data_IF_481628194818
#
_entry.id   IF_481628194818
#
_cell.length_a   1.000
_cell.length_b   1.000
_cell.length_c   1.000
_cell.angle_alpha   90.00
_cell.angle_beta   90.00
_cell.angle_gamma   90.00
#
_symmetry.space_group_name_H-M   'P 1'
#
loop_
_entity.id
_entity.type
_entity.pdbx_description
1 polymer ?
#
# COMPACT_ATOMS: atom_id res chain seq x y z
N UNK A 1 -7.76 -10.84 -27.82
CA UNK A 1 -6.89 -10.61 -26.84
C UNK A 1 -6.90 -11.71 -26.07
N UNK A 2 -5.35 -11.95 -25.90
CA UNK A 2 -4.86 -12.96 -25.51
C UNK A 2 -4.47 -12.68 -23.96
N UNK A 3 -5.49 -13.11 -22.67
CA UNK A 3 -4.76 -12.62 -21.15
C UNK A 3 -4.99 -14.10 -20.28
N UNK A 4 -4.23 -14.27 -19.56
CA UNK A 4 -3.83 -15.63 -18.69
C UNK A 4 -5.52 -15.50 -17.69
N UNK A 5 -6.00 -14.22 -17.52
CA UNK A 5 -7.34 -13.96 -16.98
C UNK A 5 -8.55 -14.87 -17.50
N UNK A 6 -8.52 -14.46 -18.69
CA UNK A 6 -9.27 -15.32 -19.79
C UNK A 6 -9.29 -16.96 -19.88
N UNK A 7 -7.95 -17.62 -19.12
CA UNK A 7 -8.50 -19.00 -19.77
C UNK A 7 -9.34 -19.52 -19.22
N UNK A 8 -9.97 -20.33 -19.72
CA UNK A 8 -11.05 -21.24 -19.53
C UNK A 8 -10.65 -22.79 -18.37
N UNK A 9 -9.53 -22.83 -18.60
CA UNK A 9 -9.02 -23.69 -17.77
C UNK A 9 -8.47 -23.09 -16.24
N UNK A 10 -8.63 -22.55 -15.27
CA UNK A 10 -7.87 -21.94 -14.20
C UNK A 10 -8.52 -22.49 -12.89
N UNK A 11 -7.64 -24.02 -12.59
CA UNK A 11 -7.73 -24.38 -11.24
C UNK A 11 -7.76 -24.31 -10.24
N UNK A 12 -8.49 -22.92 -10.06
CA UNK A 12 -8.31 -21.60 -8.32
C UNK A 12 -8.98 -22.82 -7.32
N UNK A 13 -9.94 -23.04 -7.63
CA UNK A 13 -10.89 -23.89 -6.85
C UNK A 13 -9.86 -25.12 -6.34
N UNK A 14 -9.70 -26.06 -6.94
CA UNK A 14 -9.11 -27.18 -6.27
C UNK A 14 -7.36 -26.40 -5.62
N UNK A 15 -7.00 -25.95 -6.32
CA UNK A 15 -5.81 -25.10 -5.67
C UNK A 15 -6.19 -24.99 -4.35
N UNK A 16 -6.73 -24.07 -3.92
CA UNK A 16 -7.70 -23.24 -2.55
C UNK A 16 -8.08 -24.55 -1.66
N UNK A 17 -8.05 -25.62 -2.27
CA UNK A 17 -8.31 -27.18 -1.64
C UNK A 17 -7.52 -27.93 -1.19
N UNK A 18 -6.88 -27.72 -2.30
CA UNK A 18 -5.51 -28.39 -2.11
C UNK A 18 -4.32 -28.17 -1.16
N UNK A 19 -4.21 -26.36 -0.72
CA UNK A 19 -4.10 -25.89 -0.07
C UNK A 19 -4.24 -25.95 1.46
N UNK A 20 -5.38 -26.05 1.61
CA UNK A 20 -6.02 -26.42 3.14
C UNK A 20 -5.79 -27.85 3.20
N UNK A 21 -5.33 -28.98 2.88
CA UNK A 21 -4.95 -30.00 3.15
C UNK A 21 -3.45 -30.38 2.85
N UNK A 22 -2.57 -29.43 2.48
CA UNK A 22 -1.20 -29.26 2.37
C UNK A 22 -0.32 -29.68 3.84
N UNK A 23 0.01 -31.08 3.88
CA UNK A 23 0.65 -30.88 5.06
C UNK A 23 1.91 -30.48 5.64
N UNK A 24 2.60 -30.47 4.15
CA UNK A 24 4.34 -29.80 4.41
C UNK A 24 4.53 -29.12 3.28
N UNK A 25 5.71 -28.32 2.93
CA UNK A 25 5.82 -27.33 1.97
C UNK A 25 5.58 -28.02 0.43
N UNK A 26 6.09 -29.37 0.62
CA UNK A 26 6.40 -29.84 -0.95
C UNK A 26 5.30 -29.75 -1.14
N UNK A 27 4.07 -30.04 -0.81
CA UNK A 27 3.03 -30.67 -1.22
C UNK A 27 2.06 -29.10 -1.15
N UNK A 28 2.04 -27.57 -0.57
CA UNK A 28 2.39 -26.67 -0.43
C UNK A 28 2.36 -25.96 -1.90
N UNK A 29 3.89 -25.90 -2.26
CA UNK A 29 4.21 -25.86 -3.52
C UNK A 29 3.72 -26.78 -4.28
N UNK A 30 3.39 -27.50 -5.19
CA UNK A 30 3.21 -28.56 -5.83
C UNK A 30 1.62 -27.74 -5.67
N UNK A 31 0.74 -27.46 -4.61
CA UNK A 31 -1.07 -26.86 -4.82
C UNK A 31 -0.65 -25.95 -6.19
N UNK A 32 0.72 -24.67 -5.98
CA UNK A 32 0.69 -23.66 -5.86
C UNK A 32 1.46 -23.48 -7.69
N UNK A 33 1.83 -24.64 -7.86
CA UNK A 33 2.03 -24.84 -9.58
C UNK A 33 0.81 -24.76 -9.96
N UNK A 34 0.16 -24.91 -9.71
CA UNK A 34 -1.56 -25.25 -11.01
C UNK A 34 -2.14 -23.88 -10.92
N UNK A 35 -1.78 -22.81 -10.37
CA UNK A 35 -2.22 -21.51 -10.18
C UNK A 35 -2.25 -20.92 -11.34
N UNK A 36 -2.87 -20.60 -12.29
CA UNK A 36 -2.51 -19.85 -13.58
C UNK A 36 -2.93 -18.60 -13.56
N UNK A 37 -3.73 -17.44 -12.99
CA UNK A 37 -4.64 -16.42 -12.52
C UNK A 37 -5.33 -16.50 -11.49
N UNK A 38 -4.93 -14.86 -10.97
CA UNK A 38 -3.93 -13.93 -11.00
C UNK A 38 -2.70 -14.18 -10.33
N UNK A 39 -1.59 -13.81 -10.72
CA UNK A 39 -0.10 -13.71 -10.18
C UNK A 39 -0.47 -13.59 -8.83
N UNK A 40 -0.46 -13.84 -7.70
CA UNK A 40 -0.86 -13.54 -6.01
C UNK A 40 0.84 -14.75 -5.55
N UNK A 41 1.45 -13.62 -4.26
CA UNK A 41 2.36 -14.14 -3.50
C UNK A 41 1.90 -14.29 -2.49
N UNK A 42 2.29 -16.01 -2.41
CA UNK A 42 1.40 -16.96 -0.95
C UNK A 42 3.23 -17.08 0.13
N UNK A 43 2.82 -17.08 0.82
CA UNK A 43 3.68 -16.92 1.96
C UNK A 43 3.65 -18.48 3.03
N UNK A 44 4.55 -19.20 2.97
CA UNK A 44 4.11 -20.78 3.91
C UNK A 44 5.42 -20.41 5.38
N UNK A 45 4.56 -20.93 6.84
CA UNK A 45 5.10 -21.58 7.68
C UNK A 45 4.74 -22.91 8.27
N UNK A 46 5.55 -22.93 9.05
CA UNK A 46 5.19 -24.20 9.92
C UNK A 46 5.26 -24.96 11.23
N UNK A 47 4.94 -25.63 12.05
CA UNK A 47 5.83 -25.61 13.07
C UNK A 47 7.03 -26.76 13.31
N UNK A 48 7.36 -27.07 11.89
CA UNK A 48 8.41 -27.37 11.57
C UNK A 48 10.11 -26.51 11.09
N UNK A 49 9.55 -25.14 11.67
CA UNK A 49 10.39 -24.09 11.50
C UNK A 49 10.39 -23.50 10.21
N UNK A 50 10.01 -24.32 8.99
CA UNK A 50 10.11 -24.14 7.62
C UNK A 50 9.55 -22.79 7.40
N UNK A 51 9.98 -21.46 6.32
CA UNK A 51 9.55 -20.49 5.83
C UNK A 51 9.66 -20.06 4.43
N UNK A 52 8.34 -19.83 3.85
CA UNK A 52 9.03 -20.37 2.31
C UNK A 52 7.89 -18.64 1.52
N UNK A 53 8.22 -18.81 0.85
CA UNK A 53 7.30 -17.56 -0.02
C UNK A 53 7.70 -17.91 -1.67
N UNK A 54 6.42 -17.64 -2.65
CA UNK A 54 6.65 -18.13 -4.15
C UNK A 54 5.60 -16.87 -4.73
N UNK A 55 5.98 -16.41 -6.10
CA UNK A 55 5.20 -15.82 -6.56
C UNK A 55 4.31 -16.74 -7.47
N UNK A 56 3.18 -17.02 -7.03
CA UNK A 56 2.31 -18.01 -7.85
C UNK A 56 2.04 -17.92 -9.10
N UNK A 57 1.30 -17.87 -10.25
CA UNK A 57 0.64 -17.50 -11.51
C UNK A 57 1.92 -18.07 -12.76
N UNK A 58 1.27 -17.73 -14.10
CA UNK A 58 1.68 -17.88 -14.73
C UNK A 58 2.39 -16.74 -15.77
N UNK A 59 3.73 -16.80 -15.25
CA UNK A 59 4.30 -15.74 -16.31
C UNK A 59 4.70 -15.68 -18.10
N UNK A 60 4.26 -14.93 -18.61
CA UNK A 60 4.10 -15.36 -19.99
C UNK A 60 5.16 -14.79 -20.78
N UNK A 61 5.73 -15.49 -21.50
CA UNK A 61 6.80 -15.01 -22.46
C UNK A 61 6.35 -14.56 -23.49
N UNK A 62 7.28 -13.40 -23.57
CA UNK A 62 7.12 -12.82 -25.37
C UNK A 62 8.50 -12.18 -25.71
N UNK A 63 8.26 -11.62 -26.97
CA UNK A 63 9.54 -11.26 -27.88
C UNK A 63 10.10 -10.01 -26.87
N UNK A 64 11.26 -9.89 -26.37
CA UNK A 64 12.12 -8.95 -25.90
C UNK A 64 12.05 -7.50 -25.65
N UNK A 65 11.06 -7.32 -27.41
CA UNK A 65 10.64 -6.34 -27.47
C UNK A 65 9.80 -5.60 -27.19
N UNK A 66 9.14 -6.51 -26.77
CA UNK A 66 7.45 -5.91 -26.66
C UNK A 66 7.27 -5.49 -25.25
N UNK A 67 6.94 -4.25 -25.16
CA UNK A 67 6.35 -3.40 -24.06
C UNK A 67 5.00 -4.26 -23.75
N UNK A 68 4.89 -4.79 -22.42
CA UNK A 68 3.54 -5.30 -22.56
C UNK A 68 2.51 -4.61 -21.72
N UNK A 69 3.13 -3.65 -21.26
CA UNK A 69 2.20 -2.62 -20.76
C UNK A 69 1.38 -1.54 -21.68
N UNK A 70 1.42 -1.87 -22.79
CA UNK A 70 1.35 -0.75 -23.93
C UNK A 70 -0.11 -1.69 -24.52
N UNK A 71 -0.82 -1.01 -25.02
CA UNK A 71 -2.00 -1.68 -25.72
C UNK A 71 -1.43 -2.51 -27.31
N UNK A 72 -1.16 -3.65 -27.26
CA UNK A 72 -0.72 -3.93 -28.03
C UNK A 72 -2.01 -4.14 -29.42
N UNK A 73 -1.19 -4.16 -31.11
CA UNK A 73 -2.19 -4.75 -31.81
C UNK A 73 -1.87 -6.01 -32.01
N UNK A 74 -3.44 -6.73 -32.15
CA UNK A 74 -4.07 -7.93 -31.52
C UNK A 74 -3.47 -8.37 -33.20
N UNK A 75 -3.38 -7.80 -34.53
CA UNK A 75 -2.77 -8.57 -35.94
C UNK A 75 -1.74 -8.51 -35.63
N UNK A 76 -0.61 -8.77 -34.80
CA UNK A 76 0.55 -8.71 -35.21
C UNK A 76 0.73 -10.30 -34.58
N UNK A 77 1.30 -11.53 -34.84
CA UNK A 77 2.08 -12.30 -34.23
C UNK A 77 2.71 -12.23 -33.32
N UNK A 78 3.70 -11.74 -33.73
CA UNK A 78 4.97 -11.23 -32.64
C UNK A 78 4.48 -10.97 -31.32
N UNK A 79 3.39 -9.91 -31.21
CA UNK A 79 2.35 -9.62 -29.85
C UNK A 79 1.78 -10.85 -29.09
N UNK A 80 2.13 -11.75 -29.47
CA UNK A 80 1.28 -12.76 -28.89
C UNK A 80 1.92 -13.58 -27.96
N UNK A 81 1.39 -14.50 -26.65
CA UNK A 81 2.06 -14.86 -25.62
C UNK A 81 3.07 -16.54 -26.15
N UNK A 82 4.15 -16.47 -26.46
CA UNK A 82 4.89 -17.51 -26.85
C UNK A 82 4.72 -18.82 -25.97
N UNK A 83 5.22 -18.81 -25.05
CA UNK A 83 5.28 -19.54 -23.91
C UNK A 83 4.76 -18.70 -22.42
N UNK A 84 5.06 -20.12 -21.72
CA UNK A 84 4.91 -19.26 -20.21
C UNK A 84 5.92 -19.84 -19.76
N UNK A 85 6.79 -19.08 -19.00
CA UNK A 85 7.77 -19.51 -17.41
C UNK A 85 7.24 -20.73 -16.75
N UNK A 86 8.07 -21.92 -16.84
CA UNK A 86 7.85 -22.98 -15.69
C UNK A 86 7.96 -22.67 -14.39
N UNK A 87 7.24 -23.59 -13.61
CA UNK A 87 6.28 -22.88 -12.20
C UNK A 87 8.22 -22.35 -11.24
N UNK A 88 8.60 -23.70 -11.02
CA UNK A 88 10.16 -24.09 -10.72
C UNK A 88 11.13 -22.85 -11.07
N UNK A 89 10.88 -21.94 -11.87
CA UNK A 89 11.43 -20.53 -11.98
C UNK A 89 11.00 -19.28 -11.35
N UNK A 90 9.72 -19.91 -11.61
CA UNK A 90 9.19 -18.15 -10.96
C UNK A 90 9.80 -17.95 -9.40
N UNK A 91 9.71 -16.65 -9.05
CA UNK A 91 10.62 -15.92 -8.26
C UNK A 91 10.22 -16.84 -6.48
N UNK A 92 11.14 -17.52 -5.68
CA UNK A 92 10.82 -18.07 -4.55
C UNK A 92 11.99 -17.89 -3.68
N UNK A 93 11.76 -17.96 -2.34
CA UNK A 93 12.50 -18.32 -1.28
C UNK A 93 12.31 -19.63 -0.66
N UNK A 94 13.20 -20.42 0.02
CA UNK A 94 12.91 -21.63 1.00
C UNK A 94 14.07 -21.15 2.00
N UNK A 95 13.47 -21.00 3.30
CA UNK A 95 14.62 -21.07 4.23
C UNK A 95 15.55 -20.56 4.15
N UNK A 96 15.52 -18.90 4.13
CA UNK A 96 16.31 -17.89 3.77
C UNK A 96 16.95 -17.58 5.11
N UNK A 97 18.18 -18.26 5.01
CA UNK A 97 20.00 -17.36 6.17
C UNK A 97 19.08 -16.74 7.28
N UNK A 98 18.54 -15.98 6.85
CA UNK A 98 18.30 -14.60 8.04
C UNK A 98 17.49 -14.69 8.59
N UNK A 99 16.55 -15.71 8.21
CA UNK A 99 15.00 -16.52 8.52
C UNK A 99 14.30 -15.33 8.51
N UNK A 100 13.85 -14.50 7.70
CA UNK A 100 13.19 -13.21 6.91
C UNK A 100 12.83 -13.44 5.93
N UNK A 101 11.23 -13.65 4.85
CA UNK A 101 10.56 -13.13 4.25
C UNK A 101 9.46 -11.69 3.94
N UNK A 102 10.10 -10.70 3.29
CA UNK A 102 9.37 -9.86 3.20
C UNK A 102 8.60 -9.91 1.36
N UNK A 103 7.28 -9.32 1.40
CA UNK A 103 6.61 -8.72 0.63
C UNK A 103 5.87 -7.74 0.69
N UNK A 104 5.75 -6.76 -0.10
CA UNK A 104 4.94 -5.95 0.14
C UNK A 104 4.60 -4.72 -1.16
N UNK A 105 4.17 -5.86 -2.49
CA UNK A 105 3.75 -5.59 -3.60
C UNK A 105 4.79 -4.57 -4.53
N UNK A 106 5.85 -4.89 -4.04
CA UNK A 106 6.99 -4.35 -4.68
C UNK A 106 7.75 -5.34 -5.75
N UNK A 107 8.46 -4.78 -6.66
CA UNK A 107 8.80 -5.89 -8.02
C UNK A 107 9.65 -7.52 -6.72
N UNK A 108 9.44 -8.41 -7.68
CA UNK A 108 9.61 -9.58 -6.57
C UNK A 108 10.78 -9.74 -7.04
N UNK A 109 11.54 -9.52 -7.92
CA UNK A 109 13.05 -9.52 -8.62
C UNK A 109 13.60 -8.58 -9.75
N UNK A 110 14.18 -8.80 -9.35
CA UNK A 110 15.13 -7.59 -10.33
C UNK A 110 15.91 -8.49 -11.30
N UNK A 111 15.89 -9.42 -11.01
CA UNK A 111 17.17 -10.87 -12.02
C UNK A 111 15.89 -11.39 -12.99
N UNK A 112 16.71 -11.78 -13.94
CA UNK A 112 15.55 -12.95 -15.05
C UNK A 112 14.92 -14.00 -14.39
N UNK A 113 14.25 -14.35 -14.90
CA UNK A 113 12.84 -15.03 -14.45
C UNK A 113 12.63 -15.96 -15.43
N UNK A 114 13.37 -17.48 -15.69
CA UNK A 114 13.34 -17.74 -16.63
C UNK A 114 13.86 -17.37 -17.72
N UNK A 115 12.65 -17.33 -18.69
CA UNK A 115 12.69 -17.12 -20.39
C UNK A 115 13.10 -14.92 -20.54
N UNK A 116 12.68 -14.97 -18.96
CA UNK A 116 11.94 -13.18 -19.07
C UNK A 116 12.99 -12.61 -18.47
N UNK A 117 13.75 -11.74 -19.49
CA UNK A 117 14.97 -10.95 -18.86
C UNK A 117 14.40 -9.54 -17.95
N UNK A 118 13.08 -9.23 -17.89
CA UNK A 118 12.52 -8.51 -16.75
C UNK A 118 11.18 -9.05 -16.63
N UNK A 119 10.74 -8.67 -15.32
CA UNK A 119 9.61 -9.20 -14.98
C UNK A 119 8.45 -7.40 -15.06
N UNK A 120 7.67 -8.13 -16.17
CA UNK A 120 6.52 -6.47 -16.11
C UNK A 120 5.67 -6.61 -15.56
N UNK A 121 4.82 -5.62 -15.35
CA UNK A 121 3.77 -5.18 -14.08
C UNK A 121 3.76 -3.97 -13.99
N UNK A 122 3.00 -3.84 -12.89
CA UNK A 122 2.52 -2.77 -12.06
C UNK A 122 2.87 -2.86 -10.71
N UNK A 123 4.47 -2.43 -9.98
CA UNK A 123 4.51 -3.48 -8.66
C UNK A 123 4.62 -1.58 -7.93
N UNK A 124 4.47 -1.98 -6.48
CA UNK A 124 4.28 -0.77 -6.15
C UNK A 124 5.91 -0.70 -5.76
N UNK A 125 6.36 0.72 -5.42
CA UNK A 125 7.55 1.12 -5.00
C UNK A 125 7.91 0.34 -3.44
N UNK A 126 9.33 -0.01 -3.41
CA UNK A 126 10.12 -0.69 -2.26
C UNK A 126 10.08 -0.17 -0.88
N UNK A 127 9.20 1.27 -0.91
CA UNK A 127 9.53 1.79 0.59
C UNK A 127 9.34 0.87 1.12
N UNK A 128 8.22 0.28 1.15
CA UNK A 128 7.52 -0.54 2.64
C UNK A 128 8.22 -1.64 2.57
N UNK A 129 8.36 -2.33 1.68
CA UNK A 129 9.80 -3.80 1.76
C UNK A 129 10.90 -3.18 2.75
N UNK A 130 11.49 -2.11 1.91
CA UNK A 130 12.72 -1.16 2.54
C UNK A 130 12.61 -1.15 4.07
N UNK A 131 11.50 0.00 4.70
CA UNK A 131 11.19 -0.45 5.76
C UNK A 131 11.26 -1.19 6.45
N UNK A 132 10.65 -2.31 6.24
CA UNK A 132 10.47 -3.53 6.92
C UNK A 132 11.30 -4.23 7.12
N UNK A 133 12.38 -4.54 6.20
CA UNK A 133 13.58 -5.30 6.30
C UNK A 133 14.96 -4.22 6.83
N UNK A 134 14.83 -2.88 7.64
CA UNK A 134 15.62 -1.84 8.34
C UNK A 134 15.23 -2.43 9.63
N UNK A 135 13.67 -2.51 9.48
CA UNK A 135 13.06 -2.11 11.22
C UNK A 135 13.21 -4.10 11.88
N UNK A 136 13.54 -5.38 10.98
CA UNK A 136 13.61 -6.61 11.23
C UNK A 136 14.86 -6.72 11.32
N UNK A 137 15.75 -6.19 10.64
CA UNK A 137 17.52 -6.30 10.69
C UNK A 137 18.22 -6.17 12.14
N UNK A 138 17.59 -5.59 12.61
CA UNK A 138 18.18 -4.59 13.72
C UNK A 138 18.75 -6.28 15.18
N UNK A 139 17.40 -6.83 14.65
CA UNK A 139 17.40 -8.22 15.55
C UNK A 139 17.72 -9.71 15.08
N UNK A 140 17.56 -10.82 15.64
CA UNK A 140 17.39 -11.86 15.34
C UNK A 140 16.06 -12.64 15.86
N UNK A 141 15.56 -11.73 16.97
CA UNK A 141 13.98 -12.25 17.83
C UNK A 141 13.53 -11.72 17.83
N UNK A 142 12.13 -11.65 17.45
CA UNK A 142 10.66 -11.09 17.70
C UNK A 142 9.84 -10.96 18.74
N UNK A 143 9.58 -10.54 19.55
CA UNK A 143 7.89 -10.82 20.27
C UNK A 143 6.85 -10.43 19.29
N UNK A 144 5.68 -10.89 20.00
CA UNK A 144 4.57 -10.37 19.38
C UNK A 144 4.27 -8.95 19.33
N UNK A 145 4.44 -8.17 20.26
CA UNK A 145 4.30 -6.76 20.61
C UNK A 145 5.21 -6.28 19.34
N UNK A 146 6.38 -6.68 19.30
CA UNK A 146 6.98 -5.66 18.38
C UNK A 146 6.79 -5.94 16.83
N UNK A 147 6.35 -7.19 16.54
CA UNK A 147 5.37 -7.12 15.16
C UNK A 147 4.62 -6.28 15.12
N UNK A 148 3.27 -6.15 16.26
CA UNK A 148 2.43 -5.09 16.04
C UNK A 148 2.51 -3.85 15.69
N UNK A 149 3.89 -3.45 16.33
CA UNK A 149 4.32 -2.08 16.24
C UNK A 149 5.15 -1.82 15.04
N UNK A 150 5.65 -2.99 14.08
CA UNK A 150 6.06 -2.79 13.05
C UNK A 150 4.90 -2.68 12.06
N UNK A 151 3.90 -3.71 12.19
CA UNK A 151 2.67 -3.78 11.06
C UNK A 151 1.87 -2.17 11.43
N UNK A 152 2.38 -1.40 12.56
CA UNK A 152 1.22 -0.13 12.50
C UNK A 152 2.63 1.32 12.31
N UNK A 153 4.05 1.01 11.76
CA UNK A 153 4.72 2.05 11.58
C UNK A 153 4.09 2.53 10.16
N UNK A 154 4.39 4.24 10.67
CA UNK A 154 4.11 5.30 9.82
C UNK A 154 4.56 5.92 9.30
N UNK A 155 6.17 5.65 9.32
CA UNK A 155 7.33 6.45 8.77
C UNK A 155 7.48 6.06 7.29
N UNK A 156 7.56 7.42 6.22
CA UNK A 156 7.63 7.24 5.13
C UNK A 156 9.04 7.58 4.87
N UNK A 157 9.68 6.05 4.53
CA UNK A 157 11.15 6.48 4.69
C UNK A 157 12.26 7.24 3.09
N UNK A 158 11.97 7.25 2.03
CA UNK A 158 11.98 8.00 1.12
C UNK A 158 11.40 9.52 1.58
N UNK A 159 9.86 9.77 1.84
CA UNK A 159 9.33 10.63 2.12
C UNK A 159 10.24 12.01 3.39
N UNK A 160 10.96 11.62 3.92
CA UNK A 160 11.91 11.93 4.93
C UNK A 160 12.96 12.27 4.14
N UNK A 161 13.74 11.87 3.27
CA UNK A 161 15.00 12.09 2.87
C UNK A 161 14.55 13.05 1.24
N UNK A 162 12.87 13.30 0.62
CA UNK A 162 12.48 14.33 -0.29
C UNK A 162 12.41 15.32 0.19
N UNK A 163 11.85 15.62 1.91
CA UNK A 163 11.80 16.89 2.14
C UNK A 163 12.76 17.58 2.55
N UNK A 164 13.98 16.90 3.02
CA UNK A 164 15.83 17.73 2.49
C UNK A 164 15.99 18.05 1.27
N UNK A 165 15.79 17.50 0.40
CA UNK A 165 15.91 18.18 -0.71
C UNK A 165 14.69 19.09 -0.99
N UNK A 166 13.19 19.81 -0.90
CA UNK A 166 12.50 19.97 -1.17
C UNK A 166 13.12 21.46 -0.55
N UNK A 167 13.30 20.90 0.91
CA UNK A 167 13.97 22.39 2.34
C UNK A 167 15.57 22.76 1.91
N UNK A 168 16.01 21.99 0.94
CA UNK A 168 17.70 23.02 0.48
C UNK A 168 17.37 23.51 -0.35
N UNK A 169 16.12 23.36 -1.79
CA UNK A 169 16.04 23.73 -2.76
C UNK A 169 15.18 25.31 -2.66
N UNK A 170 14.26 25.40 -1.39
CA UNK A 170 13.60 26.27 -1.15
C UNK A 170 14.53 27.28 -0.14
N UNK A 171 15.36 26.86 0.46
CA UNK A 171 16.50 27.68 1.04
C UNK A 171 17.14 28.88 -0.03
N UNK A 172 17.20 28.35 -1.47
CA UNK A 172 17.54 29.49 -1.94
C UNK A 172 17.08 30.74 -2.64
N UNK A 173 15.53 30.29 -2.17
CA UNK A 173 14.37 31.46 -2.14
C UNK A 173 14.09 32.19 -1.14
N UNK A 174 14.76 31.98 -0.16
CA UNK A 174 14.64 32.34 1.65
C UNK A 174 14.51 33.51 1.59
N UNK A 175 14.94 34.82 0.62
CA UNK A 175 14.62 36.32 0.76
C UNK A 175 13.70 36.63 0.28
N UNK A 176 13.04 36.18 -0.91
CA UNK A 176 11.36 36.31 -1.55
C UNK A 176 10.61 35.71 -1.17
N UNK A 177 10.40 34.75 0.29
CA UNK A 177 9.35 34.37 1.38
C UNK A 177 9.62 34.94 2.30
N UNK A 178 7.42 35.26 2.34
CA UNK A 178 7.22 35.81 3.35
C UNK A 178 7.20 35.47 4.63
N UNK A 179 6.96 36.09 5.91
CA UNK A 179 7.48 34.89 7.08
C UNK A 179 6.03 33.74 7.30
N UNK A 180 4.88 33.35 6.89
CA UNK A 180 4.32 32.47 7.29
C UNK A 180 4.81 31.50 6.13
N UNK A 181 5.34 31.76 4.81
CA UNK A 181 6.43 30.69 3.91
C UNK A 181 7.05 30.23 4.62
N UNK A 182 8.03 30.59 4.99
CA UNK A 182 9.18 31.14 6.21
C UNK A 182 8.96 29.76 7.40
N UNK A 183 7.45 29.77 8.16
CA UNK A 183 7.23 28.87 9.18
C UNK A 183 6.72 28.04 8.43
N UNK A 184 6.18 27.37 7.27
CA UNK A 184 5.58 26.53 6.76
C UNK A 184 7.19 25.68 6.45
N UNK A 185 7.76 26.21 5.74
CA UNK A 185 9.27 25.85 5.28
C UNK A 185 9.66 25.21 6.66
N UNK A 186 9.46 25.75 7.84
CA UNK A 186 10.30 25.08 8.75
C UNK A 186 9.37 23.95 9.38
N UNK A 187 8.02 23.97 9.48
CA UNK A 187 7.69 23.04 9.73
C UNK A 187 7.68 21.46 9.02
N UNK A 188 7.68 21.77 8.08
CA UNK A 188 8.56 20.99 6.98
C UNK A 188 9.91 20.11 7.54
N UNK A 189 10.45 21.47 7.35
CA UNK A 189 12.03 20.75 8.00
C UNK A 189 11.88 19.83 9.19
N UNK A 190 11.08 20.59 9.75
CA UNK A 190 11.28 19.61 11.30
C UNK A 190 10.29 18.32 11.54
N UNK A 191 9.65 17.99 10.22
CA UNK A 191 8.70 16.64 9.85
C UNK A 191 9.46 15.26 9.91
N UNK A 192 9.38 14.48 11.11
CA UNK A 192 9.83 13.42 11.61
C UNK A 192 10.15 12.55 10.54
N UNK A 193 9.24 12.09 9.55
CA UNK A 193 8.74 11.17 8.75
C UNK A 193 7.51 10.65 8.61
N UNK A 194 6.86 10.74 9.96
CA UNK A 194 5.73 9.97 10.55
C UNK A 194 4.38 10.48 9.78
N UNK A 195 3.88 9.49 9.21
CA UNK A 195 2.41 9.90 8.94
C UNK A 195 1.11 9.82 9.96
N UNK A 196 1.44 10.91 10.97
CA UNK A 196 0.22 10.58 12.17
C UNK A 196 -0.68 11.48 12.13
N UNK A 197 -2.24 11.51 12.33
CA UNK A 197 -3.11 12.43 12.19
C UNK A 197 -2.14 13.69 12.75
N UNK A 198 -1.77 13.71 13.74
CA UNK A 198 -0.66 15.29 14.59
C UNK A 198 -0.35 15.85 13.59
N UNK A 199 0.66 14.94 13.08
CA UNK A 199 1.54 15.82 11.82
C UNK A 199 1.21 17.04 10.93
N UNK A 200 2.04 17.63 11.90
CA UNK A 200 1.85 19.43 10.36
C UNK A 200 2.30 19.18 9.14
N UNK A 201 3.77 18.66 9.58
CA UNK A 201 4.77 18.58 8.32
C UNK A 201 3.95 17.37 7.07
N UNK A 202 3.70 16.41 8.04
CA UNK A 202 2.78 15.24 7.31
C UNK A 202 2.05 15.83 5.64
N UNK A 203 0.83 16.69 6.23
CA UNK A 203 -0.09 17.78 5.82
C UNK A 203 1.22 18.04 4.36
N UNK A 204 1.82 19.13 5.23
CA UNK A 204 2.29 19.82 4.05
C UNK A 204 3.16 18.97 2.85
N UNK A 205 3.69 18.02 3.52
CA UNK A 205 4.50 17.43 1.97
C UNK A 205 3.67 16.63 1.33
N UNK A 206 2.37 16.00 1.84
CA UNK A 206 1.78 15.50 0.77
C UNK A 206 0.87 16.47 0.14
N UNK A 207 0.51 17.89 0.44
CA UNK A 207 0.00 18.28 -0.63
C UNK A 207 1.11 19.17 -1.24
N UNK A 208 2.49 19.17 -0.73
CA UNK A 208 4.01 19.79 -1.75
C UNK A 208 3.60 18.95 -2.77
N UNK A 209 3.85 17.41 -2.48
CA UNK A 209 3.75 16.33 -3.73
C UNK A 209 3.00 16.32 -4.60
N UNK A 210 1.93 16.49 -4.28
CA UNK A 210 0.97 16.81 -5.32
C UNK A 210 0.88 17.65 -6.46
N UNK A 211 1.45 19.14 -5.40
CA UNK A 211 1.23 20.16 -6.91
C UNK A 211 2.32 20.17 -7.41
N UNK A 212 3.63 19.78 -6.75
CA UNK A 212 4.90 19.72 -7.62
C UNK A 212 4.81 18.74 -8.75
N UNK A 213 4.11 17.76 -8.67
CA UNK A 213 3.89 16.40 -9.80
C UNK A 213 2.80 17.33 -10.65
N UNK A 214 1.57 18.05 -10.28
CA UNK A 214 0.92 19.11 -10.89
C UNK A 214 1.47 19.88 -12.01
N UNK A 215 2.42 20.65 -11.41
CA UNK A 215 3.01 21.99 -11.76
C UNK A 215 4.18 20.89 -13.54
N UNK A 216 4.68 19.91 -12.43
CA UNK A 216 5.23 19.20 -13.98
C UNK A 216 4.83 18.17 -14.99
N UNK A 217 3.56 17.88 -14.48
CA UNK A 217 3.19 16.84 -15.33
C UNK A 217 2.00 17.48 -16.38
N UNK A 218 0.76 18.08 -15.60
CA UNK A 218 -0.50 18.85 -16.26
C UNK A 218 0.10 19.51 -17.27
N UNK A 219 0.50 20.27 -17.39
CA UNK A 219 0.75 20.80 -18.99
C UNK A 219 1.41 20.34 -19.62
N UNK A 220 2.15 19.05 -19.61
CA UNK A 220 2.24 18.07 -20.96
C UNK A 220 0.96 16.89 -21.05
N UNK A 221 0.07 16.62 -19.95
CA UNK A 221 -1.01 15.42 -19.75
C UNK A 221 -2.19 16.04 -19.92
N UNK A 222 -2.51 17.58 -19.59
CA UNK A 222 -3.87 18.15 -19.35
C UNK A 222 -4.75 17.58 -18.16
N UNK A 223 -5.65 17.97 -17.66
CA UNK A 223 -6.30 17.92 -16.37
C UNK A 223 -6.64 16.78 -16.35
N UNK A 224 -7.46 15.79 -17.31
CA UNK A 224 -8.04 14.91 -16.80
C UNK A 224 -7.23 13.57 -16.98
N UNK A 225 -5.95 13.76 -18.01
CA UNK A 225 -4.53 12.63 -18.29
C UNK A 225 -4.11 12.59 -16.76
N UNK A 226 -3.92 13.46 -16.49
CA UNK A 226 -3.06 14.02 -14.72
C UNK A 226 -3.69 13.37 -14.07
N UNK A 227 -4.78 13.79 -14.05
CA UNK A 227 -5.89 12.90 -13.00
C UNK A 227 -5.79 11.47 -12.78
N UNK A 228 -5.98 10.94 -14.30
CA UNK A 228 -5.68 9.26 -14.44
C UNK A 228 -4.71 8.54 -14.48
N UNK A 229 -3.41 9.29 -14.64
CA UNK A 229 -2.26 9.16 -14.15
C UNK A 229 -1.89 9.01 -12.19
N UNK A 230 -2.57 9.64 -11.39
CA UNK A 230 -2.65 9.91 -10.39
C UNK A 230 -2.99 8.55 -9.87
N UNK A 231 -3.82 8.27 -10.15
CA UNK A 231 -4.69 6.32 -10.04
C UNK A 231 -3.41 5.11 -10.16
N UNK A 232 -2.41 5.35 -10.83
CA UNK A 232 -1.31 4.62 -11.34
C UNK A 232 -0.16 4.89 -9.80
N UNK A 233 0.20 3.68 -9.46
CA UNK A 233 0.89 3.49 -8.36
C UNK A 233 2.50 4.06 -8.75
N UNK A 234 2.64 4.50 -9.67
CA UNK A 234 4.07 5.09 -10.47
C UNK A 234 4.32 5.85 -10.18
N UNK A 235 3.11 6.78 -9.88
CA UNK A 235 3.15 8.53 -9.70
C UNK A 235 4.28 8.67 -8.59
N UNK A 236 4.27 7.89 -7.62
CA UNK A 236 5.02 8.02 -6.27
C UNK A 236 6.71 7.94 -7.18
N UNK A 237 6.99 6.37 -7.83
CA UNK A 237 8.44 6.32 -8.13
C UNK A 237 9.00 7.78 -9.37
N UNK A 238 7.64 8.18 -9.76
CA UNK A 238 8.19 9.31 -10.73
C UNK A 238 8.66 10.43 -9.70
N UNK A 239 7.71 10.91 -8.47
CA UNK A 239 8.15 12.03 -7.78
C UNK A 239 9.68 11.42 -6.90
N UNK A 240 9.79 10.48 -6.68
CA UNK A 240 10.84 10.15 -6.42
C UNK A 240 12.38 10.78 -7.26
N UNK A 241 11.88 10.13 -8.35
CA UNK A 241 13.32 10.26 -9.63
C UNK A 241 12.95 11.42 -10.06
N UNK A 242 11.83 12.71 -9.72
CA UNK A 242 11.98 14.01 -10.50
C UNK A 242 12.53 15.06 -9.31
N UNK A 243 12.67 14.08 -7.71
CA UNK A 243 13.39 15.16 -6.59
C UNK A 243 15.02 14.78 -7.32
N UNK A 244 15.20 13.52 -7.18
CA UNK A 244 16.36 13.06 -7.03
C UNK A 244 17.36 13.01 -8.57
N UNK A 245 16.68 13.26 -9.49
CA UNK A 245 17.76 13.96 -10.78
C UNK A 245 17.55 15.17 -10.80
N UNK A 246 16.47 16.00 -10.42
CA UNK A 246 16.39 17.26 -10.57
C UNK A 246 16.15 17.67 -11.45
N UNK A 247 15.69 16.31 -12.93
CA UNK A 247 15.38 16.45 -14.12
C UNK A 247 13.87 17.51 -14.59
N UNK A 248 13.42 17.86 -15.33
CA UNK A 248 11.89 18.62 -14.90
C UNK A 248 11.77 17.75 -16.67
N UNK A 249 10.19 17.67 -16.59
CA UNK A 249 9.83 16.10 -17.77
C UNK A 249 9.77 17.81 -18.94
N UNK A 250 9.21 19.14 -19.03
CA UNK A 250 8.98 20.12 -19.79
C UNK A 250 9.57 21.39 -19.33
N UNK A 251 10.36 21.60 -20.09
CA UNK A 251 10.61 23.71 -19.58
C UNK A 251 9.51 24.18 -20.04
N UNK A 252 9.13 25.51 -19.52
CA UNK A 252 7.80 26.22 -20.39
C UNK A 252 8.31 27.64 -19.95
N UNK A 253 7.54 28.85 -20.35
CA UNK A 253 8.24 30.26 -20.25
C UNK A 253 7.97 29.88 -18.63
N UNK A 254 7.42 29.86 -17.65
CA UNK A 254 6.61 29.96 -16.28
C UNK A 254 7.67 29.15 -15.27
N UNK A 255 8.16 28.21 -15.88
CA UNK A 255 8.89 27.07 -15.25
C UNK A 255 10.53 26.64 -16.01
N UNK A 256 11.65 27.51 -15.73
CA UNK A 256 13.09 27.58 -16.61
C UNK A 256 13.95 26.37 -15.91
N UNK A 257 13.23 25.64 -14.89
CA UNK A 257 14.18 24.53 -13.98
C UNK A 257 13.46 24.00 -12.71
N UNK A 258 14.56 23.04 -12.22
CA UNK A 258 14.17 22.37 -11.19
C UNK A 258 13.64 23.33 -9.84
N UNK A 259 14.53 24.46 -9.34
CA UNK A 259 13.74 24.99 -8.21
C UNK A 259 13.24 25.84 -8.75
N UNK A 260 12.45 26.05 -10.10
CA UNK A 260 11.04 26.85 -9.94
C UNK A 260 10.25 26.06 -9.97
N UNK A 261 10.54 25.01 -10.68
CA UNK A 261 9.12 23.66 -10.19
C UNK A 261 9.32 23.77 -8.64
N UNK A 262 9.83 23.64 -7.87
CA UNK A 262 9.72 23.08 -6.64
C UNK A 262 9.05 24.52 -5.98
N UNK A 263 9.53 25.69 -6.40
CA UNK A 263 8.97 27.13 -5.42
C UNK A 263 7.51 27.16 -6.17
N UNK A 264 7.36 26.64 -7.46
CA UNK A 264 5.64 26.84 -7.52
C UNK A 264 5.10 25.90 -7.29
N UNK A 265 5.31 24.52 -7.12
CA UNK A 265 4.39 23.87 -6.50
C UNK A 265 4.71 24.00 -4.74
N UNK A 266 5.26 24.53 -4.39
CA UNK A 266 5.38 24.67 -2.78
C UNK A 266 4.01 26.05 -2.80
N UNK A 267 4.40 27.00 -3.33
CA UNK A 267 3.28 28.05 -3.49
C UNK A 267 1.70 28.08 -3.42
N UNK A 268 1.64 27.13 -4.75
CA UNK A 268 0.23 26.07 -4.98
C UNK A 268 -0.36 25.63 -3.77
N UNK A 269 0.53 24.56 -3.05
CA UNK A 269 0.30 23.82 -1.95
C UNK A 269 0.13 24.53 -0.71
N UNK A 270 1.00 25.80 -0.51
CA UNK A 270 0.20 26.68 0.52
C UNK A 270 -1.29 26.94 0.54
N UNK A 271 -1.22 27.77 -1.48
CA UNK A 271 -2.43 28.48 -1.06
C UNK A 271 -3.71 27.36 -1.03
N UNK A 272 -3.59 26.29 -1.46
CA UNK A 272 -4.84 25.05 -1.04
C UNK A 272 -4.70 25.20 0.32
N UNK A 273 -3.63 24.49 1.08
CA UNK A 273 -3.79 24.69 2.56
C UNK A 273 -4.43 25.94 3.43
N UNK A 274 -4.18 26.90 2.90
CA UNK A 274 -4.22 28.13 3.08
C UNK A 274 -6.51 27.96 3.25
N UNK A 275 -6.74 27.65 2.15
CA UNK A 275 -7.81 27.77 1.92
C UNK A 275 -8.81 26.82 1.97
N UNK A 276 -8.33 25.53 2.39
CA UNK A 276 -8.92 24.42 3.12
C UNK A 276 -8.64 24.30 4.83
N UNK A 277 -7.82 24.86 5.16
CA UNK A 277 -7.42 24.57 6.43
C UNK A 277 -7.51 25.92 7.14
N UNK A 278 -7.79 27.04 6.31
CA UNK A 278 -7.19 28.69 7.43
C UNK A 278 -5.69 28.73 7.24
N UNK A 279 -5.48 29.70 7.76
CA UNK A 279 -4.18 30.40 8.04
C UNK A 279 -3.15 30.10 9.36
N UNK A 280 -4.10 29.36 10.50
CA UNK A 280 -3.59 28.68 11.54
C UNK A 280 -3.35 27.53 11.56
N UNK A 281 -1.69 27.54 10.99
CA UNK A 281 -0.41 26.80 10.78
C UNK A 281 -0.78 25.25 11.26
N UNK A 282 -0.45 25.71 12.99
CA UNK A 282 -0.86 24.30 14.05
C UNK A 282 -2.42 23.50 13.60
N UNK A 283 -3.17 24.02 13.06
CA UNK A 283 -4.47 23.39 12.71
C UNK A 283 -4.67 22.50 11.24
N UNK A 284 -3.23 22.25 10.81
CA UNK A 284 -3.16 21.76 9.73
C UNK A 284 -2.54 20.75 9.66
N UNK A 285 -3.21 19.68 10.49
CA UNK A 285 -2.92 18.49 11.40
C UNK A 285 -3.21 17.34 9.60
N UNK A 286 -2.89 16.07 10.02
CA UNK A 286 -2.97 15.30 8.92
C UNK A 286 -4.74 14.65 8.75
N UNK A 287 -4.82 14.07 10.02
CA UNK A 287 -5.77 13.80 10.59
C UNK A 287 -7.55 14.43 10.26
N UNK A 288 -7.05 16.21 9.71
CA UNK A 288 -7.96 17.02 9.75
C UNK A 288 -8.42 16.45 7.75
N UNK A 289 -7.36 15.93 7.29
CA UNK A 289 -7.10 15.61 5.93
C UNK A 289 -7.43 14.29 5.18
N UNK A 290 -6.79 13.45 6.15
CA UNK A 290 -6.40 12.21 6.15
C UNK A 290 -7.70 11.72 6.97
N UNK A 291 -8.82 11.54 6.34
CA UNK A 291 -10.32 10.34 6.86
C UNK A 291 -10.53 9.67 6.57
N UNK A 292 -11.30 8.11 7.14
CA UNK A 292 -11.98 6.79 6.64
C UNK A 292 -13.12 7.22 7.05
N UNK A 293 -13.90 7.07 6.37
CA UNK A 293 -15.38 6.48 6.26
C UNK A 293 -15.88 5.21 5.50
N UNK A 294 -16.39 4.62 6.56
CA UNK A 294 -16.79 2.90 6.24
C UNK A 294 -18.30 3.31 5.76
N UNK A 295 -18.56 3.33 4.02
CA UNK A 295 -19.89 3.18 3.18
C UNK A 295 -20.34 1.92 3.24
N UNK A 296 -21.59 1.79 3.96
CA UNK A 296 -22.42 0.98 3.65
C UNK A 296 -23.04 0.69 2.70
N UNK A 297 -23.37 -0.23 1.83
CA UNK A 297 -23.90 0.20 0.59
C UNK A 297 -25.14 0.52 0.06
N UNK A 298 -26.44 0.91 1.46
CA UNK A 298 -27.50 0.91 1.33
C UNK A 298 -26.89 2.72 1.76
N UNK A 299 -25.78 3.06 2.18
CA UNK A 299 -25.71 3.96 2.60
C UNK A 299 -25.69 5.20 1.89
N UNK A 300 -25.43 4.89 0.04
CA UNK A 300 -25.38 6.05 -0.46
C UNK A 300 -26.36 6.46 -0.83
N UNK A 301 -27.63 5.92 -0.36
CA UNK A 301 -28.91 7.05 -0.15
C UNK A 301 -29.17 8.03 1.12
N UNK A 302 -29.46 9.25 1.32
CA UNK A 302 -29.88 10.07 1.93
C UNK A 302 -31.43 9.25 2.41
N UNK A 303 -32.00 9.58 3.71
CA UNK A 303 -30.91 9.70 4.97
C UNK A 303 -30.09 8.60 5.67
N UNK A 304 -30.18 7.52 4.72
CA UNK A 304 -29.59 6.05 5.38
C UNK A 304 -28.23 6.16 5.17
N UNK A 305 -27.11 6.84 4.77
CA UNK A 305 -25.80 7.38 5.06
C UNK A 305 -25.57 7.86 6.79
N UNK A 306 -26.75 8.67 6.99
CA UNK A 306 -26.33 9.38 8.51
C UNK A 306 -26.42 8.32 9.41
N UNK A 307 -27.08 7.00 9.08
CA UNK A 307 -27.22 5.76 10.09
C UNK A 307 -26.67 4.67 10.16
N UNK A 308 -26.08 4.48 8.80
CA UNK A 308 -25.43 3.11 8.11
C UNK A 308 -24.18 3.33 7.89
N UNK A 309 -23.30 4.46 7.47
CA UNK A 309 -21.86 4.38 7.48
C UNK A 309 -21.67 5.07 8.75
N UNK A 310 -19.78 4.89 8.84
CA UNK A 310 -19.11 4.85 9.89
C UNK A 310 -18.28 6.08 9.95
N UNK A 311 -17.99 7.04 10.56
CA UNK A 311 -17.07 8.40 10.51
C UNK A 311 -17.48 9.50 9.74
N UNK A 312 -16.84 10.54 9.24
CA UNK A 312 -15.67 10.04 9.09
C UNK A 312 -14.76 10.17 10.26
N UNK A 313 -13.38 9.57 10.21
CA UNK A 313 -13.04 9.25 11.53
C UNK A 313 -11.22 9.87 11.05
N UNK A 314 -9.98 10.37 11.48
CA UNK A 314 -8.44 10.73 11.69
C UNK A 314 -7.98 9.27 11.28
N UNK A 315 -7.26 9.21 10.42
CA UNK A 315 -6.06 8.20 10.82
C UNK A 315 -5.42 8.16 10.48
N UNK A 316 -4.21 7.10 11.23
CA UNK A 316 -2.41 7.25 10.90
C UNK A 316 -2.36 6.29 9.53
N UNK A 317 -1.37 7.12 8.46
CA UNK A 317 -0.66 5.95 7.58
C UNK A 317 -0.89 6.71 6.48
N UNK A 318 -0.09 6.06 5.07
CA UNK A 318 -0.38 6.61 4.01
C UNK A 318 0.07 5.86 3.18
N UNK A 319 0.10 5.87 1.99
CA UNK A 319 0.22 5.45 0.47
C UNK A 319 1.37 4.07 0.91
N UNK A 320 2.32 4.74 1.08
CA UNK A 320 3.84 4.26 0.91
C UNK A 320 4.31 3.94 2.59
N UNK A 321 3.96 3.96 3.03
CA UNK A 321 4.01 3.64 4.96
C UNK A 321 3.77 1.97 5.23
N UNK A 322 4.13 1.05 6.04
CA UNK A 322 3.73 -0.23 6.46
C UNK A 322 2.58 -0.11 6.74
N UNK A 323 1.98 1.02 7.88
CA UNK A 323 0.89 0.81 7.84
C UNK A 323 0.17 1.23 6.74
N UNK A 324 -0.44 0.96 5.86
CA UNK A 324 -0.80 1.48 4.51
C UNK A 324 -2.54 1.08 4.42
N UNK A 325 -2.60 3.21 4.83
CA UNK A 325 -3.94 3.58 4.30
C UNK A 325 -3.87 4.56 3.78
N UNK A 326 -4.33 4.06 2.42
CA UNK A 326 -4.41 4.58 0.79
C UNK A 326 -5.25 5.83 0.86
N UNK A 327 -4.72 6.77 0.16
CA UNK A 327 -5.64 8.10 -0.52
C UNK A 327 -5.52 8.38 -1.67
N UNK A 328 -6.16 9.12 -2.61
CA UNK A 328 -5.46 9.96 -3.99
C UNK A 328 -4.99 11.28 -3.91
N UNK A 329 -3.93 11.00 -4.45
CA UNK A 329 -3.16 12.48 -4.28
C UNK A 329 -4.43 13.56 -4.76
N UNK A 330 -4.33 14.48 -4.54
CA UNK A 330 -5.00 15.71 -5.34
C UNK A 330 -6.37 15.60 -5.27
N UNK A 331 -6.99 13.96 -4.53
CA UNK A 331 -8.90 14.02 -4.31
C UNK A 331 -8.51 15.27 -3.30
N UNK A 332 -9.08 16.44 -2.78
CA UNK A 332 -9.20 17.53 -2.36
C UNK A 332 -9.13 17.28 -0.19
N UNK A 333 -9.26 16.20 -0.12
CA UNK A 333 -9.59 15.66 1.39
C UNK A 333 -8.44 14.85 1.60
N UNK A 334 -7.60 14.04 0.94
CA UNK A 334 -6.99 12.82 0.97
C UNK A 334 -7.61 11.60 1.97
N UNK A 335 -8.74 11.30 1.31
CA UNK A 335 -9.93 10.57 2.02
C UNK A 335 -9.41 9.09 1.91
N UNK A 336 -9.54 8.44 2.95
CA UNK A 336 -8.91 7.08 2.55
C UNK A 336 -9.80 6.46 1.52
N UNK A 337 -9.51 5.31 0.59
CA UNK A 337 -10.01 4.66 -0.75
C UNK A 337 -9.91 3.49 -0.08
N UNK A 338 -8.71 3.09 0.65
CA UNK A 338 -8.17 1.68 0.88
C UNK A 338 -7.56 1.64 2.03
N UNK A 339 -7.42 0.45 2.71
CA UNK A 339 -6.10 -0.21 4.04
C UNK A 339 -6.73 -1.42 4.15
N UNK A 340 -5.47 -2.43 4.73
CA UNK A 340 -4.84 -3.48 4.89
C UNK A 340 -6.67 -3.93 5.32
N UNK A 341 -7.23 -5.26 4.91
CA UNK A 341 -8.43 -5.61 5.36
C UNK A 341 -8.33 -6.60 6.54
N UNK A 342 -7.32 -6.59 7.14
CA UNK A 342 -6.72 -7.85 8.33
C UNK A 342 -5.33 -7.35 8.72
N UNK A 343 -5.20 -7.13 10.03
CA UNK A 343 -4.37 -7.31 10.70
C UNK A 343 -3.89 -8.21 11.45
N UNK A 344 -2.72 -9.87 11.11
CA UNK A 344 -2.66 -10.74 11.58
C UNK A 344 -1.15 -11.13 11.90
N UNK A 345 -1.25 -11.76 13.06
CA UNK A 345 0.36 -12.22 13.44
C UNK A 345 0.15 -13.39 14.01
N UNK A 346 0.59 -14.60 13.58
CA UNK A 346 0.30 -16.17 13.93
C UNK A 346 1.71 -16.25 14.54
N UNK A 347 1.34 -17.08 16.12
CA UNK A 347 2.50 -17.43 16.44
C UNK A 347 2.43 -19.16 16.64
N UNK A 348 3.14 -19.64 15.62
CA UNK A 348 3.25 -21.05 15.17
C UNK A 348 3.87 -22.05 16.43
N UNK A 349 4.84 -21.52 17.08
CA UNK A 349 5.13 -21.64 18.31
C UNK A 349 4.16 -21.68 19.78
N UNK A 350 3.05 -20.78 19.99
CA UNK A 350 2.23 -20.45 20.78
C UNK A 350 1.39 -19.91 20.23
N UNK A 351 0.42 -21.13 19.39
CA UNK A 351 -1.05 -19.90 19.10
C UNK A 351 -1.76 -19.52 19.63
N UNK A 352 -2.02 -19.70 20.49
CA UNK A 352 -2.49 -18.72 21.50
C UNK A 352 -2.15 -17.62 22.16
N UNK A 353 -0.64 -17.45 21.56
CA UNK A 353 -0.39 -15.96 21.44
C UNK A 353 -0.42 -15.39 19.98
N UNK A 354 -1.54 -15.16 19.10
CA UNK A 354 -1.95 -14.99 18.12
C UNK A 354 -3.26 -13.90 18.05
N UNK A 355 -2.83 -12.92 17.01
CA UNK A 355 -3.48 -12.14 17.17
C UNK A 355 -4.06 -11.45 15.76
N UNK A 356 -6.04 -10.57 15.86
CA UNK A 356 -6.35 -10.43 14.59
C UNK A 356 -6.61 -9.25 14.75
N UNK A 357 -7.26 -8.35 13.85
CA UNK A 357 -7.55 -7.11 13.91
C UNK A 357 -8.24 -6.78 12.52
N UNK A 358 -9.68 -6.58 12.11
CA UNK A 358 -10.52 -6.09 11.25
C UNK A 358 -10.69 -4.92 11.24
N UNK A 359 -11.06 -4.09 9.91
CA UNK A 359 -11.20 -2.39 9.99
C UNK A 359 -12.26 -2.19 10.49
N UNK A 360 -13.42 -2.90 9.93
CA UNK A 360 -14.89 -2.90 11.29
C UNK A 360 -15.03 -4.13 11.69
N UNK A 361 -16.36 -4.07 11.97
CA UNK A 361 -17.14 -4.93 12.47
C UNK A 361 -17.54 -5.97 11.81
N UNK A 362 -17.51 -7.10 11.94
CA UNK A 362 -18.06 -8.90 11.24
C UNK A 362 -19.87 -8.82 10.92
N UNK A 363 -20.52 -7.66 11.21
CA UNK A 363 -21.85 -8.06 10.88
C UNK A 363 -22.08 -6.72 10.20
N UNK A 364 -23.14 -7.10 9.05
CA UNK A 364 -23.93 -6.20 8.13
C UNK A 364 -24.95 -5.53 8.58
N UNK A 365 -25.36 -6.11 9.93
CA UNK A 365 -26.45 -5.66 10.19
C UNK A 365 -26.16 -4.41 11.36
N UNK A 366 -26.40 -3.10 11.22
CA UNK A 366 -26.25 -2.03 12.34
C UNK A 366 -26.77 -2.39 13.30
N UNK A 367 -27.88 -2.38 13.82
CA UNK A 367 -28.43 -3.29 15.00
C UNK A 367 -27.56 -4.18 15.86
N UNK A 368 -26.01 -4.62 15.07
CA UNK A 368 -25.61 -5.79 16.41
C UNK A 368 -24.61 -4.80 16.81
N UNK A 369 -24.41 -5.50 18.04
CA UNK A 369 -22.95 -5.21 18.48
C UNK A 369 -21.58 -5.37 18.16
N UNK A 370 -21.56 -6.13 17.24
CA UNK A 370 -20.54 -6.66 15.82
C UNK A 370 -20.28 -5.72 14.65
N UNK A 371 -21.00 -4.59 14.58
CA UNK A 371 -21.02 -3.55 13.68
C UNK A 371 -20.05 -2.75 13.01
N UNK A 372 -19.65 -2.16 14.35
CA UNK A 372 -19.00 -1.08 14.42
C UNK A 372 -17.49 -1.24 15.65
N UNK A 373 -17.59 -2.58 16.42
CA UNK A 373 -16.54 -2.80 17.62
C UNK A 373 -15.47 -3.00 17.16
N UNK A 374 -14.69 -3.00 15.74
CA UNK A 374 -13.49 -2.92 16.10
C UNK A 374 -12.82 -2.22 15.23
N UNK A 375 -13.99 -0.64 14.88
CA UNK A 375 -13.33 0.09 13.60
C UNK A 375 -12.29 1.11 15.08
N UNK A 376 -12.83 1.24 16.16
CA UNK A 376 -11.98 1.92 16.84
C UNK A 376 -10.64 1.61 17.56
N UNK A 377 -10.75 0.25 18.05
CA UNK A 377 -9.36 -0.43 18.34
C UNK A 377 -8.54 -0.61 16.73
N UNK A 378 -9.17 -0.85 15.55
CA UNK A 378 -8.13 -0.75 14.59
C UNK A 378 -8.21 0.52 14.24
N UNK A 379 -8.39 1.50 14.19
CA UNK A 379 -7.54 2.93 14.18
C UNK A 379 -6.31 3.45 14.83
N UNK A 380 -6.46 3.12 16.53
CA UNK A 380 -5.97 3.03 17.71
C UNK A 380 -4.42 2.02 17.52
N UNK A 381 -4.61 1.27 16.33
CA UNK A 381 -3.61 0.27 16.05
C UNK A 381 -3.25 -0.93 17.02
N UNK A 382 -4.72 -1.06 18.04
CA UNK A 382 -5.04 -2.34 18.72
C UNK A 382 -5.05 -3.61 18.18
N UNK A 383 -4.92 -4.85 18.98
CA UNK A 383 -5.72 -6.59 18.44
C UNK A 383 -6.00 -6.99 19.42
N UNK A 384 -7.22 -7.79 19.00
CA UNK A 384 -7.92 -8.82 19.47
C UNK A 384 -7.24 -10.44 19.53
N UNK A 385 -7.19 -10.95 20.31
CA UNK A 385 -6.99 -12.27 20.70
C UNK A 385 -7.49 -12.87 19.76
N UNK A 386 -6.79 -14.26 18.81
CA UNK A 386 -7.59 -15.48 18.20
C UNK A 386 -7.52 -16.37 19.04
N UNK A 387 -8.87 -17.44 19.55
CA UNK A 387 -8.90 -18.59 20.23
C UNK A 387 -8.66 -19.65 19.23
N UNK A 388 -7.69 -20.29 19.67
CA UNK A 388 -7.35 -21.69 18.95
C UNK A 388 -7.75 -23.09 19.59
N UNK A 389 -7.53 -23.08 20.32
CA UNK A 389 -8.09 -24.23 21.22
C UNK A 389 -9.91 -23.87 21.73
N UNK A 390 -9.93 -25.72 21.32
CA UNK A 390 -11.27 -25.98 21.66
C UNK A 390 -12.31 -25.49 22.86
N UNK A 391 -11.03 -25.30 24.09
CA UNK A 391 -11.40 -24.70 25.40
C UNK A 391 -11.63 -23.12 25.14
N UNK A 392 -10.73 -22.49 24.75
CA UNK A 392 -11.45 -20.86 24.57
C UNK A 392 -12.04 -20.70 23.48
N UNK A 393 -12.36 -21.49 22.91
CA UNK A 393 -13.61 -21.16 21.53
C UNK A 393 -14.92 -22.01 22.62
N UNK A 394 -14.68 -22.47 23.32
CA UNK A 394 -15.95 -22.84 24.17
C UNK A 394 -16.48 -21.72 25.49
N UNK A 395 -15.46 -21.27 26.10
CA UNK A 395 -15.53 -20.51 27.11
C UNK A 395 -15.87 -19.62 26.81
N UNK A 396 -15.06 -18.57 25.34
CA UNK A 396 -15.69 -17.54 25.07
C UNK A 396 -16.58 -17.10 24.00
N UNK A 397 -17.46 -18.78 23.76
CA UNK A 397 -18.31 -18.61 22.75
C UNK A 397 -19.78 -17.89 23.62
N UNK A 398 -20.28 -17.11 23.10
CA UNK A 398 -21.62 -16.24 22.92
C UNK A 398 -22.84 -17.05 22.92
N UNK A 399 -22.80 -17.84 21.18
CA UNK A 399 -23.88 -18.41 21.00
C UNK A 399 -23.00 -19.36 20.35
N UNK A 400 -23.88 -20.91 20.06
CA UNK A 400 -23.59 -21.98 19.37
C UNK A 400 -24.92 -21.80 18.35
N UNK A 401 -24.07 -22.64 17.09
CA UNK A 401 -24.76 -22.68 15.99
C UNK A 401 -24.86 -24.62 16.08
N UNK A 402 -25.51 -25.30 15.59
CA UNK A 402 -25.81 -26.66 15.55
C UNK A 402 -26.12 -27.17 14.21
N UNK A 403 -25.32 -27.79 13.23
CA UNK A 403 -25.83 -27.86 11.63
C UNK A 403 -25.64 -29.09 11.91
N UNK A 404 -27.01 -30.12 12.12
CA UNK A 404 -26.91 -31.60 11.66
C UNK A 404 -27.35 -31.66 10.30
N UNK A 405 -26.78 -32.83 9.90
CA UNK A 405 -27.91 -33.48 8.66
C UNK A 405 -28.85 -33.69 8.56
N UNK A 406 -29.35 -33.57 7.49
CA UNK A 406 -31.15 -34.29 7.40
C UNK A 406 -31.37 -35.53 7.22
#
# INVERSE_FOLDING_TARGET
SSCAVYNLYNPIFDLLYELNYAKNITQFESSLSKLVSPGLNFSYADTLDNIAWWVAGRFPVRDSNIYAKAILDGNNPNHEIQSYVPFENNPHLINPENGVIVTANNLPSVKKVGAIPRLDGYYRSADRAQRIHNLLSNQNQWTVDELKTIQTDVFLNSGFEIKNEICATMNKFENSLSSFEKSILNSLNQWDGNMKTSSVGATIFQFSMYHIMKEALQPMLGKEYFRLYLNNPDHWDFFKNLIYSKTIPIENEETKGYSDLILKGLKSAINEMQTKLGNDLKKWNWGKVHTIEYEHPLGKVKPLNMILNLGPFSIDGGNNVINKIMSKPGDHNFKVTSLPSTRRIINLGNKENSYSMNPSGNSGNFWSDHYDNQVQPYIKGEYRKINFSKTEVTNNAVKKLLIIPK
#
